data_IF_906043480705
#
_entry.id   IF_906043480705
#
_cell.length_a   1.000
_cell.length_b   1.000
_cell.length_c   1.000
_cell.angle_alpha   90.00
_cell.angle_beta   90.00
_cell.angle_gamma   90.00
#
_symmetry.space_group_name_H-M   'P 1'
#
loop_
_entity.id
_entity.type
_entity.pdbx_description
1 polymer ?
#
# COMPACT_ATOMS: atom_id res chain seq x y z
N UNK A 1 -33.61 24.63 25.33
CA UNK A 1 -32.04 24.79 25.13
C UNK A 1 -31.85 23.76 23.31
N UNK A 2 -31.72 24.71 22.69
CA UNK A 2 -31.81 23.78 21.30
C UNK A 2 -30.73 23.84 21.03
N UNK A 3 -29.91 22.34 20.79
CA UNK A 3 -28.97 21.88 20.56
C UNK A 3 -28.65 22.22 18.83
N UNK A 4 -28.27 23.27 18.49
CA UNK A 4 -28.19 23.33 16.88
C UNK A 4 -27.25 22.35 16.17
N UNK A 5 -27.53 21.49 15.64
CA UNK A 5 -26.90 20.29 14.91
C UNK A 5 -26.38 20.81 13.75
N UNK A 6 -24.87 21.63 13.51
CA UNK A 6 -24.13 21.94 12.37
C UNK A 6 -24.02 20.75 12.00
N UNK A 7 -25.21 20.82 10.64
CA UNK A 7 -24.78 19.68 9.58
C UNK A 7 -23.66 20.52 8.47
N UNK A 8 -22.60 20.16 9.14
CA UNK A 8 -21.42 20.12 8.58
C UNK A 8 -21.66 19.60 6.64
N UNK A 9 -22.42 20.53 5.71
CA UNK A 9 -22.51 20.10 4.59
C UNK A 9 -21.11 19.76 3.69
N UNK A 10 -20.50 18.11 3.97
CA UNK A 10 -19.64 17.97 3.23
C UNK A 10 -19.38 17.72 1.77
N UNK A 11 -20.83 17.91 1.52
CA UNK A 11 -20.68 17.75 -0.12
C UNK A 11 -19.70 19.60 -1.03
N UNK A 12 -20.00 20.71 0.28
CA UNK A 12 -19.48 22.27 -0.03
C UNK A 12 -18.13 22.17 -0.03
N UNK A 13 -17.16 21.23 0.78
CA UNK A 13 -15.96 21.04 0.74
C UNK A 13 -14.97 20.49 -0.60
N UNK A 14 -14.45 21.22 -1.57
CA UNK A 14 -13.86 20.51 -2.10
C UNK A 14 -12.79 20.13 -1.88
N UNK A 15 -11.75 19.10 -2.85
CA UNK A 15 -10.54 18.38 -2.35
C UNK A 15 -9.76 19.57 -1.80
N UNK A 16 -8.87 18.70 -1.11
CA UNK A 16 -7.91 19.86 -0.23
C UNK A 16 -7.22 20.08 -0.89
N UNK A 17 -6.52 21.10 -1.10
CA UNK A 17 -4.70 21.65 -1.66
C UNK A 17 -3.38 19.64 -1.87
N UNK A 18 -3.38 19.63 -0.40
CA UNK A 18 -2.75 18.38 -0.49
C UNK A 18 -3.53 17.11 -1.00
N UNK A 19 -4.79 16.49 -0.68
CA UNK A 19 -4.97 15.52 -2.09
C UNK A 19 -5.28 15.77 -2.77
N UNK A 20 -6.00 17.14 -3.87
CA UNK A 20 -5.67 17.64 -5.10
C UNK A 20 -4.26 17.17 -5.81
N UNK A 21 -2.93 17.60 -5.10
CA UNK A 21 -1.75 17.20 -5.81
C UNK A 21 -0.76 16.37 -4.90
N UNK A 22 -1.48 15.09 -4.69
CA UNK A 22 -1.37 14.04 -3.93
C UNK A 22 -0.32 13.18 -4.92
N UNK A 23 -0.46 12.97 -5.87
CA UNK A 23 0.43 12.31 -6.86
C UNK A 23 1.77 12.98 -7.14
N UNK A 24 1.12 14.24 -6.88
CA UNK A 24 3.06 15.55 -7.33
C UNK A 24 3.57 15.26 -5.84
N UNK A 25 3.41 15.30 -4.83
CA UNK A 25 3.36 14.73 -3.25
C UNK A 25 4.39 13.88 -3.57
N UNK A 26 3.77 12.63 -3.98
CA UNK A 26 4.13 11.62 -3.79
C UNK A 26 5.36 11.12 -4.57
N UNK A 27 5.17 11.80 -6.07
CA UNK A 27 6.30 11.81 -6.94
C UNK A 27 7.76 12.44 -6.07
N UNK A 28 7.55 13.56 -5.61
CA UNK A 28 8.24 14.68 -4.88
C UNK A 28 9.43 13.70 -3.85
N UNK A 29 8.49 13.06 -2.75
CA UNK A 29 9.57 12.86 -1.67
C UNK A 29 9.59 11.31 -2.56
N UNK A 30 9.51 10.50 -3.26
CA UNK A 30 10.30 9.37 -4.30
C UNK A 30 11.45 9.88 -4.97
N UNK A 31 11.67 10.88 -5.59
CA UNK A 31 12.23 11.56 -6.26
C UNK A 31 13.42 12.17 -4.83
N UNK A 32 12.48 12.63 -4.06
CA UNK A 32 13.70 13.54 -3.06
C UNK A 32 14.24 12.03 -2.15
N UNK A 33 13.71 10.91 -1.79
CA UNK A 33 14.01 9.82 -1.26
C UNK A 33 15.25 9.42 -2.26
N UNK A 34 15.03 9.16 -3.47
CA UNK A 34 16.03 8.26 -4.27
C UNK A 34 17.79 9.23 -4.07
N UNK A 35 17.42 10.71 -4.00
CA UNK A 35 18.31 11.69 -4.20
C UNK A 35 19.36 11.80 -3.03
N UNK A 36 18.34 11.67 -1.48
CA UNK A 36 19.16 11.78 -0.53
C UNK A 36 19.66 10.41 -0.47
N UNK A 37 18.91 9.27 -0.93
CA UNK A 37 20.20 7.99 -0.56
C UNK A 37 21.28 7.90 -1.54
N UNK A 38 21.22 8.84 -2.64
CA UNK A 38 22.55 8.72 -3.33
C UNK A 38 23.42 9.66 -2.72
N UNK A 39 23.20 10.80 -1.66
CA UNK A 39 23.84 11.83 -1.58
C UNK A 39 24.31 11.38 -0.54
N UNK A 40 23.64 10.50 0.70
CA UNK A 40 23.83 10.59 2.25
C UNK A 40 23.74 8.61 2.22
N UNK A 41 24.84 7.89 1.39
CA UNK A 41 24.60 6.29 1.65
C UNK A 41 24.65 5.65 2.92
N UNK A 42 25.71 6.52 3.22
CA UNK A 42 26.20 6.14 4.94
C UNK A 42 24.99 6.13 6.04
N UNK A 43 24.27 7.08 5.56
CA UNK A 43 22.86 7.69 6.80
C UNK A 43 22.16 6.43 6.67
N UNK A 44 21.43 6.47 5.42
CA UNK A 44 20.78 5.01 4.72
C UNK A 44 21.15 3.68 4.87
N UNK A 45 22.64 3.16 4.81
CA UNK A 45 23.27 2.19 5.43
C UNK A 45 22.56 2.35 6.97
N UNK A 46 22.75 3.35 7.60
CA UNK A 46 22.47 3.00 9.62
C UNK A 46 21.44 2.82 9.48
N UNK A 47 20.10 3.71 8.52
CA UNK A 47 18.73 3.40 9.18
C UNK A 47 18.42 1.87 8.56
N UNK A 48 19.03 1.17 7.65
CA UNK A 48 19.31 -0.06 7.57
C UNK A 48 19.18 -0.99 8.25
N UNK A 49 20.66 -0.71 8.80
CA UNK A 49 20.86 -1.23 9.93
C UNK A 49 20.06 -1.56 11.27
N UNK A 50 19.34 -0.43 11.13
CA UNK A 50 18.40 -0.46 12.73
C UNK A 50 17.49 -2.00 12.07
N UNK A 51 17.54 -2.92 12.08
CA UNK A 51 16.89 -4.57 11.56
C UNK A 51 17.11 -4.97 12.90
N UNK A 52 16.18 -6.32 12.85
CA UNK A 52 16.35 -6.85 13.91
C UNK A 52 15.46 -8.39 13.15
N UNK A 53 16.45 -9.45 12.99
CA UNK A 53 15.24 -10.39 12.20
C UNK A 53 14.99 -10.00 10.98
N UNK A 54 15.85 -9.51 10.40
CA UNK A 54 16.00 -9.20 8.91
C UNK A 54 14.30 -8.10 8.47
N UNK A 55 14.26 -7.67 9.80
CA UNK A 55 12.58 -6.36 9.56
C UNK A 55 13.29 -5.26 10.17
N UNK A 56 13.21 -4.23 9.68
CA UNK A 56 13.90 -3.15 9.68
C UNK A 56 12.81 -2.67 10.71
N UNK A 57 13.03 -2.15 11.90
CA UNK A 57 12.40 -1.28 12.92
C UNK A 57 12.33 0.10 12.39
N UNK A 58 12.59 1.15 11.84
CA UNK A 58 12.20 2.18 11.55
C UNK A 58 10.99 2.40 10.97
N UNK A 59 10.77 1.12 9.37
CA UNK A 59 10.03 1.12 8.46
C UNK A 59 9.36 0.70 9.26
N UNK A 60 9.32 -0.68 9.91
CA UNK A 60 8.32 -1.09 10.44
C UNK A 60 7.39 0.03 11.80
N UNK A 61 8.32 1.06 12.48
CA UNK A 61 7.33 1.84 13.38
C UNK A 61 6.38 2.89 12.28
N UNK A 62 7.16 3.23 10.82
CA UNK A 62 6.41 3.85 10.05
C UNK A 62 4.92 3.09 9.34
N UNK A 63 5.22 2.12 8.95
CA UNK A 63 4.18 1.21 8.83
C UNK A 63 3.27 0.82 9.50
N UNK A 64 3.12 1.01 11.00
CA UNK A 64 2.31 0.41 12.08
C UNK A 64 1.70 2.13 12.07
N UNK A 65 2.44 3.05 12.79
CA UNK A 65 1.82 4.73 12.38
C UNK A 65 0.78 4.95 11.32
N UNK A 66 0.71 3.92 10.23
CA UNK A 66 0.37 4.32 8.76
C UNK A 66 -1.37 3.28 9.08
N UNK A 67 -0.93 1.80 9.50
CA UNK A 67 -2.25 1.27 9.84
C UNK A 67 -2.81 1.35 11.01
N UNK A 68 -2.26 2.00 12.19
CA UNK A 68 -3.08 2.30 13.17
C UNK A 68 -4.43 2.96 13.55
N UNK A 69 -4.68 4.36 12.43
CA UNK A 69 -5.48 4.69 12.13
C UNK A 69 -6.56 4.17 11.59
N UNK A 70 -6.79 3.08 10.61
CA UNK A 70 -7.25 2.29 9.71
C UNK A 70 -7.94 0.89 10.83
N UNK A 71 -7.13 0.55 11.60
CA UNK A 71 -7.45 -0.48 12.40
C UNK A 71 -8.53 0.31 13.78
N UNK A 72 -7.98 1.40 13.98
CA UNK A 72 -9.40 1.82 15.40
C UNK A 72 -10.38 2.74 14.61
N UNK A 73 -10.48 2.29 13.10
CA UNK A 73 -11.70 2.92 12.19
C UNK A 73 -12.50 1.36 12.03
N UNK A 74 -12.30 0.26 12.83
CA UNK A 74 -13.08 -0.42 12.49
C UNK A 74 -13.89 -0.88 13.23
N UNK A 75 -15.46 -0.72 12.60
CA UNK A 75 -16.32 -1.44 13.40
C UNK A 75 -17.02 -2.86 13.44
N UNK A 76 -16.52 -3.40 14.69
CA UNK A 76 -16.60 -4.75 14.83
C UNK A 76 -18.38 -5.41 14.96
N UNK A 77 -19.68 -4.12 15.10
CA UNK A 77 -20.77 -4.39 15.08
C UNK A 77 -20.99 -4.82 13.59
N UNK A 78 -20.56 -4.15 12.54
CA UNK A 78 -20.83 -4.15 10.77
C UNK A 78 -20.26 -5.50 10.46
N UNK A 79 -18.79 -6.72 11.08
CA UNK A 79 -18.50 -7.54 11.16
C UNK A 79 -18.99 -8.73 10.82
N UNK A 80 -20.23 -8.47 12.03
CA UNK A 80 -21.25 -9.45 12.62
C UNK A 80 -22.34 -9.69 11.03
N UNK A 81 -22.45 -8.52 10.18
CA UNK A 81 -23.67 -8.56 9.04
C UNK A 81 -22.77 -9.25 7.62
N UNK A 82 -21.45 -9.30 8.00
CA UNK A 82 -20.86 -9.49 6.86
C UNK A 82 -21.22 -10.79 5.87
N UNK A 83 -21.78 -11.98 6.51
CA UNK A 83 -22.96 -12.52 6.14
C UNK A 83 -24.18 -12.21 5.14
N UNK A 84 -24.30 -11.57 5.26
CA UNK A 84 -25.29 -10.65 4.52
C UNK A 84 -25.89 -10.55 3.35
N UNK A 85 -24.29 -10.36 2.54
CA UNK A 85 -23.89 -10.43 1.70
C UNK A 85 -22.29 -10.86 0.99
N UNK A 86 -23.44 -12.18 1.02
CA UNK A 86 -22.02 -13.28 0.52
C UNK A 86 -21.88 -13.43 -0.90
N UNK A 87 -22.31 -13.15 -1.79
CA UNK A 87 -22.13 -13.04 -3.27
C UNK A 87 -20.58 -11.64 -3.80
N UNK A 88 -20.94 -10.57 -2.91
CA UNK A 88 -20.18 -9.83 -3.03
C UNK A 88 -18.65 -10.00 -2.11
N UNK A 89 -18.54 -10.63 -1.11
CA UNK A 89 -17.51 -11.37 -0.31
C UNK A 89 -16.73 -12.21 -0.95
N UNK A 90 -17.71 -13.11 -1.99
CA UNK A 90 -16.85 -14.07 -2.99
C UNK A 90 -15.91 -13.50 -3.55
N UNK A 91 -16.77 -12.84 -4.24
CA UNK A 91 -15.81 -12.12 -5.55
C UNK A 91 -14.49 -11.76 -5.09
N UNK A 92 -14.86 -10.74 -3.93
CA UNK A 92 -13.72 -9.55 -3.31
C UNK A 92 -12.41 -11.19 -3.02
N UNK A 93 -12.75 -11.50 -2.12
CA UNK A 93 -11.85 -12.58 -1.87
C UNK A 93 -11.58 -13.26 -2.98
N UNK A 94 -11.87 -14.04 -4.12
CA UNK A 94 -11.70 -14.79 -5.49
C UNK A 94 -10.38 -13.48 -5.79
N UNK A 95 -10.90 -12.50 -6.06
CA UNK A 95 -10.28 -11.22 -6.89
C UNK A 95 -9.08 -11.32 -6.19
N UNK A 96 -9.52 -10.99 -4.54
CA UNK A 96 -7.92 -10.53 -4.23
C UNK A 96 -7.09 -11.69 -4.11
N UNK A 97 -7.49 -12.78 -3.66
CA UNK A 97 -6.34 -13.91 -3.33
C UNK A 97 -6.78 -14.94 -4.60
N UNK A 98 -7.22 -14.67 -5.15
CA UNK A 98 -6.66 -16.03 -6.49
C UNK A 98 -6.17 -15.24 -7.91
N UNK A 99 -7.62 -14.73 -8.29
CA UNK A 99 -6.89 -13.60 -9.60
C UNK A 99 -6.04 -12.80 -9.54
N UNK A 100 -5.48 -11.86 -8.45
CA UNK A 100 -4.88 -10.61 -8.46
C UNK A 100 -3.19 -11.61 -8.17
N UNK A 101 -3.17 -12.15 -7.02
CA UNK A 101 -1.67 -12.76 -6.75
C UNK A 101 -1.28 -13.39 -7.60
N UNK A 102 -1.59 -14.57 -8.78
CA UNK A 102 -1.61 -15.30 -9.92
C UNK A 102 -1.19 -14.57 -11.30
N UNK A 103 -2.39 -13.38 -11.02
CA UNK A 103 -1.92 -12.47 -12.39
C UNK A 103 -0.47 -11.60 -12.38
N UNK A 104 -0.54 -11.01 -11.12
CA UNK A 104 0.71 -10.51 -11.08
C UNK A 104 2.34 -11.03 -10.99
N UNK A 105 2.28 -12.64 -10.53
CA UNK A 105 3.15 -13.42 -10.73
C UNK A 105 3.13 -13.68 -12.17
N UNK A 106 2.27 -13.94 -13.19
CA UNK A 106 2.07 -14.35 -14.39
C UNK A 106 3.06 -13.01 -15.39
N UNK A 107 2.48 -12.14 -15.02
CA UNK A 107 2.91 -10.55 -15.33
C UNK A 107 4.13 -10.23 -15.10
N UNK A 108 4.65 -10.89 -13.86
CA UNK A 108 6.43 -10.80 -13.34
C UNK A 108 6.99 -11.87 -14.36
N UNK A 109 6.75 -12.49 -14.22
CA UNK A 109 8.09 -13.69 -15.03
C UNK A 109 7.51 -13.18 -16.97
N UNK A 110 6.59 -12.66 -17.28
CA UNK A 110 6.36 -12.51 -18.46
C UNK A 110 7.30 -10.50 -18.47
N UNK A 111 7.21 -10.24 -17.52
CA UNK A 111 8.04 -9.26 -17.89
C UNK A 111 9.39 -9.03 -17.59
N UNK A 112 9.92 -10.04 -16.92
CA UNK A 112 11.45 -9.41 -16.06
C UNK A 112 12.36 -10.95 -16.55
N UNK A 113 11.32 -11.92 -16.90
CA UNK A 113 11.94 -13.65 -17.46
C UNK A 113 11.64 -13.50 -19.02
N UNK A 114 11.17 -12.66 -19.79
CA UNK A 114 10.95 -13.22 -21.03
C UNK A 114 11.24 -11.59 -21.85
N UNK A 115 10.19 -10.41 -21.60
CA UNK A 115 10.46 -9.34 -22.12
C UNK A 115 11.64 -8.36 -21.83
N UNK A 116 12.39 -8.33 -20.84
CA UNK A 116 13.40 -7.67 -20.35
C UNK A 116 14.76 -8.75 -19.85
N UNK A 117 14.63 -10.04 -20.11
CA UNK A 117 15.47 -10.48 -19.78
C UNK A 117 17.19 -10.65 -19.99
N UNK A 118 17.07 -9.71 -21.21
CA UNK A 118 18.67 -9.29 -21.59
C UNK A 118 19.05 -7.98 -20.83
N UNK A 119 18.23 -6.95 -20.23
CA UNK A 119 18.48 -6.19 -19.56
C UNK A 119 18.79 -6.51 -17.85
N UNK A 120 18.32 -6.66 -17.21
CA UNK A 120 18.31 -7.53 -15.75
C UNK A 120 18.58 -8.55 -15.58
N UNK A 121 19.67 -8.53 -14.60
CA UNK A 121 19.99 -9.55 -13.99
C UNK A 121 19.29 -11.20 -13.60
N UNK A 122 19.18 -12.32 -13.73
CA UNK A 122 18.38 -13.28 -13.30
C UNK A 122 18.15 -13.17 -11.83
N UNK A 123 18.71 -12.67 -10.96
CA UNK A 123 19.27 -12.88 -9.29
C UNK A 123 17.93 -11.48 -9.09
N UNK A 124 17.93 -10.26 -9.99
CA UNK A 124 16.86 -9.09 -9.58
C UNK A 124 15.72 -9.39 -9.76
N UNK A 125 15.97 -9.94 -11.22
CA UNK A 125 14.67 -10.47 -12.17
C UNK A 125 13.50 -11.75 -10.81
N UNK A 126 14.19 -12.39 -10.10
CA UNK A 126 13.71 -13.17 -9.13
C UNK A 126 13.48 -12.68 -7.94
N UNK A 127 13.94 -11.46 -7.40
CA UNK A 127 13.72 -10.60 -6.42
C UNK A 127 12.09 -9.68 -6.53
N UNK A 128 12.58 -9.32 -7.77
CA UNK A 128 11.26 -8.19 -8.73
C UNK A 128 10.46 -8.76 -8.70
N UNK A 129 10.21 -10.14 -9.09
CA UNK A 129 8.58 -11.06 -9.07
C UNK A 129 8.48 -11.73 -7.78
N UNK A 130 9.14 -11.94 -6.86
CA UNK A 130 8.82 -12.08 -5.67
C UNK A 130 7.69 -10.86 -5.28
N UNK A 131 8.70 -9.84 -5.33
CA UNK A 131 8.40 -8.54 -4.92
C UNK A 131 6.84 -7.73 -5.10
N UNK A 132 6.24 -8.11 -7.14
CA UNK A 132 5.01 -8.39 -7.59
C UNK A 132 3.66 -8.70 -6.99
N UNK A 133 4.38 -10.49 -6.50
CA UNK A 133 3.65 -11.08 -6.08
C UNK A 133 2.99 -10.81 -4.60
N UNK A 134 4.18 -10.69 -3.59
CA UNK A 134 3.77 -9.74 -2.19
C UNK A 134 2.89 -8.74 -2.14
N UNK A 135 2.71 -7.86 -3.11
CA UNK A 135 1.82 -6.35 -3.50
C UNK A 135 0.83 -7.11 -3.99
N UNK A 136 0.84 -8.14 -4.94
CA UNK A 136 -0.23 -8.82 -5.54
C UNK A 136 -1.13 -9.32 -4.47
N UNK A 137 -0.63 -9.91 -3.58
CA UNK A 137 -1.32 -10.43 -2.10
C UNK A 137 -2.04 -9.63 -1.08
N UNK A 138 -1.30 -8.38 -1.23
CA UNK A 138 -1.79 -7.27 -0.72
C UNK A 138 -2.95 -6.81 -0.22
N UNK A 139 -3.57 -6.86 0.94
CA UNK A 139 -5.33 -6.31 0.41
C UNK A 139 -5.18 -4.98 0.56
N UNK A 140 -6.53 -4.44 -0.50
CA UNK A 140 -6.31 -2.95 -1.27
C UNK A 140 -7.03 -2.51 -0.04
N UNK A 141 -7.25 -2.54 1.05
CA UNK A 141 -8.65 -2.06 1.66
C UNK A 141 -8.27 -0.46 2.22
N UNK A 142 -7.71 0.12 2.54
CA UNK A 142 -6.98 1.30 3.10
C UNK A 142 -8.03 2.72 1.65
N UNK A 143 -8.14 2.07 0.71
CA UNK A 143 -8.85 3.36 0.03
C UNK A 143 -9.89 3.28 -0.64
N UNK A 144 -10.49 2.74 0.05
CA UNK A 144 -12.49 2.88 -0.29
C UNK A 144 -13.25 3.22 1.38
N UNK A 145 -12.12 3.73 2.63
CA UNK A 145 -12.67 4.06 3.70
C UNK A 145 -13.15 5.29 3.50
N UNK A 146 -12.78 6.46 2.83
CA UNK A 146 -12.51 7.85 2.94
C UNK A 146 -14.09 8.54 1.94
#
# INVERSE_FOLDING_TARGET
>A
MTTATVEIDQRAAGLGLFEKWLSVWVGSAILGGIALGNLAPGLFASLAAVEYASVNLVVAVLIWAMIFPMMVAVDFGAVRRVGDKPKGLIITLTVNWLIKPFTMAALGVLFFEVVFADLIAPADAQQYIAGLILLGAAPCTAMVFV
#
